data_IF_770567258877
#
_entry.id   IF_770567258877
#
_cell.length_a   1.000
_cell.length_b   1.000
_cell.length_c   1.000
_cell.angle_alpha   90.00
_cell.angle_beta   90.00
_cell.angle_gamma   90.00
#
_symmetry.space_group_name_H-M   'P 1'
#
loop_
_entity.id
_entity.type
_entity.pdbx_description
1 polymer ?
#
# COMPACT_ATOMS: atom_id res chain seq x y z
N UNK A 1 39.78 27.29 -14.31
CA UNK A 1 39.72 27.75 -12.55
C UNK A 1 38.83 26.41 -12.13
N UNK A 2 40.12 25.32 -12.18
CA UNK A 2 39.51 24.23 -11.57
C UNK A 2 39.91 24.17 -10.08
N UNK A 3 38.73 23.69 -9.62
CA UNK A 3 38.21 23.53 -8.12
C UNK A 3 38.70 22.37 -7.45
N UNK A 4 39.68 22.10 -6.85
CA UNK A 4 40.18 20.63 -6.20
C UNK A 4 39.10 19.98 -5.16
N UNK A 5 38.96 19.00 -5.46
CA UNK A 5 38.33 18.05 -3.84
C UNK A 5 39.45 17.68 -3.64
N UNK A 6 39.60 18.25 -2.26
CA UNK A 6 40.37 17.29 -1.03
C UNK A 6 39.92 16.16 -0.57
N UNK A 7 40.48 14.94 -1.14
CA UNK A 7 40.26 13.61 -0.67
C UNK A 7 41.09 13.52 0.34
N UNK A 8 40.33 12.91 1.44
CA UNK A 8 41.88 12.95 2.75
C UNK A 8 42.19 11.23 2.73
N UNK A 9 43.08 11.33 2.43
CA UNK A 9 44.22 9.55 2.40
C UNK A 9 44.22 9.40 4.43
N UNK A 10 43.80 8.69 4.67
CA UNK A 10 44.10 8.26 5.75
C UNK A 10 45.56 7.30 5.59
N UNK A 11 46.70 7.18 5.96
CA UNK A 11 47.88 6.49 6.10
C UNK A 11 48.39 6.07 7.18
N UNK A 12 47.80 4.65 7.20
CA UNK A 12 48.16 4.09 8.92
C UNK A 12 48.90 2.86 8.27
N UNK A 13 50.27 2.93 8.53
CA UNK A 13 51.22 1.47 8.49
C UNK A 13 50.58 0.36 8.92
N UNK A 14 50.13 -0.78 8.35
CA UNK A 14 49.80 -1.81 8.31
C UNK A 14 50.59 -3.19 8.14
N UNK A 15 51.29 -3.77 9.44
CA UNK A 15 52.55 -4.54 9.16
C UNK A 15 52.25 -5.74 8.50
N UNK A 16 52.73 -5.94 7.41
CA UNK A 16 52.32 -7.44 6.80
C UNK A 16 52.06 -8.58 7.06
N UNK A 17 50.87 -8.86 6.91
CA UNK A 17 50.07 -10.38 6.97
C UNK A 17 49.26 -10.56 5.33
N UNK A 18 49.76 -11.84 5.00
CA UNK A 18 49.79 -12.62 3.59
C UNK A 18 48.44 -12.43 3.32
N UNK A 19 48.61 -12.07 1.77
CA UNK A 19 47.71 -11.59 0.94
C UNK A 19 46.92 -12.94 0.40
N UNK A 20 45.07 -12.92 0.94
CA UNK A 20 44.09 -13.71 0.39
C UNK A 20 43.52 -12.95 -0.50
N UNK A 21 42.50 -13.51 -1.41
CA UNK A 21 42.37 -12.48 -2.46
C UNK A 21 40.62 -12.35 -2.23
N UNK A 22 40.17 -11.07 -2.02
CA UNK A 22 38.61 -10.74 -2.72
C UNK A 22 37.95 -10.87 -1.62
N UNK A 23 37.92 -10.45 -0.50
CA UNK A 23 36.80 -10.03 0.24
C UNK A 23 36.26 -9.28 0.57
N UNK A 24 35.27 -8.63 -0.61
CA UNK A 24 34.73 -7.23 -0.58
C UNK A 24 34.12 -7.69 0.33
N UNK A 25 33.98 -6.89 1.72
CA UNK A 25 33.14 -6.97 2.57
C UNK A 25 31.60 -6.32 2.32
N UNK A 26 31.38 -7.40 1.70
CA UNK A 26 29.86 -6.66 1.91
C UNK A 26 29.10 -7.49 2.92
N UNK A 27 28.32 -6.96 3.38
CA UNK A 27 27.12 -7.64 4.38
C UNK A 27 27.03 -8.74 4.26
N UNK A 28 27.82 -9.85 4.68
CA UNK A 28 27.09 -11.10 4.81
C UNK A 28 26.00 -11.14 5.73
N UNK A 29 24.65 -12.11 5.20
CA UNK A 29 23.50 -12.66 6.02
C UNK A 29 23.06 -12.60 7.13
N UNK A 30 23.67 -10.75 7.41
CA UNK A 30 22.69 -9.94 8.48
C UNK A 30 20.88 -9.80 7.38
N UNK A 31 19.68 -9.99 8.33
CA UNK A 31 18.45 -9.74 7.39
C UNK A 31 18.31 -8.12 7.36
N UNK A 32 19.09 -7.77 6.42
CA UNK A 32 18.01 -6.47 5.65
C UNK A 32 16.86 -6.30 5.47
N UNK A 33 16.15 -6.28 6.11
CA UNK A 33 14.81 -6.59 6.00
C UNK A 33 13.90 -5.20 5.18
N UNK A 34 15.03 -4.69 4.47
CA UNK A 34 14.12 -3.77 3.35
C UNK A 34 14.91 -4.15 2.09
N UNK A 35 14.99 -5.58 2.27
CA UNK A 35 15.58 -6.15 1.09
C UNK A 35 15.41 -8.11 0.99
N UNK A 36 14.62 -8.02 1.70
CA UNK A 36 14.49 -9.93 2.19
C UNK A 36 13.64 -10.05 0.75
N UNK A 37 14.58 -11.29 -0.09
CA UNK A 37 14.02 -11.33 -1.71
C UNK A 37 12.49 -11.86 -1.22
N UNK A 38 11.54 -12.32 -0.53
CA UNK A 38 10.57 -13.44 -0.44
C UNK A 38 9.54 -11.95 -0.47
N UNK A 39 9.83 -10.22 0.64
CA UNK A 39 8.80 -9.63 0.78
C UNK A 39 9.05 -8.88 -0.53
N UNK A 40 9.98 -8.78 -1.38
CA UNK A 40 10.94 -7.72 -2.60
C UNK A 40 9.63 -8.98 -3.19
N UNK A 41 9.84 -10.20 -3.56
CA UNK A 41 8.90 -11.00 -4.34
C UNK A 41 7.50 -10.30 -4.42
N UNK A 42 7.25 -10.23 -3.31
CA UNK A 42 5.31 -10.57 -3.26
C UNK A 42 5.13 -8.59 -3.42
N UNK A 43 5.78 -7.81 -3.14
CA UNK A 43 5.58 -6.12 -3.49
C UNK A 43 5.75 -6.21 -4.74
N UNK A 44 6.55 -6.91 -5.35
CA UNK A 44 6.60 -6.84 -6.96
C UNK A 44 5.34 -7.39 -7.59
N UNK A 45 5.24 -8.88 -6.94
CA UNK A 45 4.30 -9.07 -7.47
C UNK A 45 2.92 -7.95 -7.42
N UNK A 46 2.14 -7.97 -5.84
CA UNK A 46 1.75 -6.83 -6.14
C UNK A 46 1.24 -5.53 -7.04
N UNK A 47 2.85 -5.00 -6.86
CA UNK A 47 3.25 -3.83 -8.02
C UNK A 47 2.38 -3.93 -9.26
N UNK A 48 2.97 -5.40 -9.56
CA UNK A 48 2.65 -6.15 -11.15
C UNK A 48 1.34 -6.07 -11.93
N UNK A 49 0.60 -6.76 -10.59
CA UNK A 49 -0.77 -6.92 -10.93
C UNK A 49 -1.44 -5.39 -10.26
N UNK A 50 -1.24 -3.92 -9.89
CA UNK A 50 -1.22 -2.75 -9.72
C UNK A 50 -1.21 -2.20 -10.89
N UNK A 51 -0.04 -2.14 -11.75
CA UNK A 51 0.06 -1.89 -12.69
C UNK A 51 -0.53 -2.54 -14.02
N UNK A 52 -1.37 -3.70 -14.22
CA UNK A 52 -1.87 -4.15 -15.04
C UNK A 52 -3.46 -3.59 -14.59
N UNK A 53 -3.69 -3.46 -14.08
CA UNK A 53 -5.21 -3.37 -13.47
C UNK A 53 -4.79 -1.35 -13.83
N UNK A 54 -4.14 -0.64 -13.76
CA UNK A 54 -4.33 0.58 -14.13
C UNK A 54 -3.89 0.78 -15.42
N UNK A 55 -3.45 -0.30 -16.45
CA UNK A 55 -2.89 0.20 -17.47
C UNK A 55 -4.19 -0.88 -18.16
N UNK A 56 -5.25 -1.61 -18.15
CA UNK A 56 -6.46 -1.74 -18.72
C UNK A 56 -7.47 -0.39 -18.50
N UNK A 57 -7.15 0.12 -17.35
CA UNK A 57 -8.03 0.95 -17.03
C UNK A 57 -7.64 2.38 -18.38
N UNK A 58 -6.37 2.83 -18.58
CA UNK A 58 -6.01 3.71 -19.57
C UNK A 58 -6.21 3.03 -20.43
N UNK A 59 -5.71 1.74 -21.19
CA UNK A 59 -6.68 1.37 -22.39
C UNK A 59 -8.21 1.75 -22.73
N UNK A 60 -8.53 1.33 -21.94
CA UNK A 60 -10.02 1.34 -21.69
C UNK A 60 -10.87 3.26 -21.64
N UNK A 61 -10.15 3.65 -21.57
CA UNK A 61 -10.19 5.15 -22.07
C UNK A 61 -9.64 5.91 -22.63
N UNK A 62 -8.44 5.26 -23.30
CA UNK A 62 -8.21 6.04 -24.61
C UNK A 62 -9.08 5.60 -25.70
N UNK A 63 -9.75 4.18 -25.80
CA UNK A 63 -10.71 3.74 -26.65
C UNK A 63 -12.06 4.57 -26.67
N UNK A 64 -12.25 4.83 -25.31
CA UNK A 64 -13.65 5.85 -25.18
C UNK A 64 -13.45 6.96 -25.30
N UNK A 65 -12.42 7.85 -25.11
CA UNK A 65 -12.25 8.82 -25.92
C UNK A 65 -12.04 9.30 -27.28
N UNK A 66 -11.32 7.76 -28.05
CA UNK A 66 -11.33 8.14 -29.42
C UNK A 66 -13.21 7.88 -29.97
N UNK A 67 -13.17 7.10 -29.38
CA UNK A 67 -15.21 7.05 -29.87
C UNK A 67 -15.90 8.74 -29.83
N UNK A 68 -15.55 9.41 -28.58
CA UNK A 68 -16.12 10.29 -28.60
C UNK A 68 -15.77 11.65 -29.44
N UNK A 69 -14.61 11.70 -29.67
CA UNK A 69 -13.85 12.41 -30.49
C UNK A 69 -14.19 12.33 -31.88
N UNK A 70 -14.57 11.22 -32.40
CA UNK A 70 -14.74 10.81 -33.58
C UNK A 70 -16.41 11.00 -33.46
N UNK A 71 -17.15 10.62 -32.45
CA UNK A 71 -18.56 10.89 -32.57
C UNK A 71 -18.99 12.54 -32.64
N UNK A 72 -18.00 13.33 -31.61
CA UNK A 72 -18.03 15.01 -31.49
C UNK A 72 -18.04 15.01 -33.21
N UNK A 73 -16.95 15.34 -33.44
CA UNK A 73 -16.19 15.68 -34.94
C UNK A 73 -17.13 15.63 -36.15
N UNK A 74 -18.06 13.88 -36.02
CA UNK A 74 -18.73 13.66 -36.94
C UNK A 74 -20.41 14.20 -36.68
N UNK A 75 -20.74 14.30 -35.68
CA UNK A 75 -21.58 15.59 -35.25
C UNK A 75 -21.72 16.82 -34.85
N UNK A 76 -20.51 17.33 -35.05
CA UNK A 76 -20.35 18.78 -35.14
C UNK A 76 -20.46 18.92 -33.84
N UNK A 77 -20.79 18.40 -32.84
CA UNK A 77 -20.94 18.43 -31.30
C UNK A 77 -19.70 18.93 -30.50
N UNK A 78 -19.89 20.43 -30.21
CA UNK A 78 -18.90 20.85 -28.74
C UNK A 78 -18.88 20.28 -27.51
N UNK A 79 -20.15 19.76 -27.09
CA UNK A 79 -20.59 18.86 -25.83
C UNK A 79 -20.14 17.54 -25.70
N UNK A 80 -19.85 16.92 -26.45
CA UNK A 80 -19.12 15.64 -27.17
C UNK A 80 -17.62 16.26 -27.07
N UNK A 81 -17.64 16.70 -27.61
CA UNK A 81 -15.64 17.60 -27.50
C UNK A 81 -15.07 18.01 -26.20
N UNK A 82 -16.25 18.49 -25.41
CA UNK A 82 -15.84 19.07 -24.19
C UNK A 82 -15.60 17.62 -22.83
N UNK A 83 -16.06 16.86 -23.35
CA UNK A 83 -16.47 15.41 -22.14
C UNK A 83 -15.20 14.84 -22.74
N UNK A 84 -14.93 14.36 -24.25
CA UNK A 84 -13.36 13.89 -24.76
C UNK A 84 -12.49 14.73 -23.91
N UNK A 85 -12.22 15.70 -23.73
CA UNK A 85 -11.11 16.68 -23.03
C UNK A 85 -11.08 16.50 -21.65
N UNK A 86 -12.29 16.11 -21.01
CA UNK A 86 -12.48 15.83 -19.58
C UNK A 86 -11.63 14.47 -19.55
N UNK A 87 -12.04 13.07 -20.38
CA UNK A 87 -11.42 12.12 -20.47
C UNK A 87 -9.93 12.34 -20.42
N UNK A 88 -9.40 13.30 -21.73
CA UNK A 88 -7.85 13.19 -21.58
C UNK A 88 -7.26 13.36 -20.48
N UNK A 89 -7.74 14.20 -19.28
CA UNK A 89 -7.29 14.42 -18.15
C UNK A 89 -7.31 13.26 -17.32
N UNK A 90 -8.25 12.41 -17.61
CA UNK A 90 -8.30 11.64 -17.29
C UNK A 90 -7.31 10.37 -17.48
N UNK A 91 -6.91 9.85 -18.60
CA UNK A 91 -5.80 9.55 -18.80
C UNK A 91 -4.58 10.12 -18.65
N UNK A 92 -4.72 10.99 -18.71
CA UNK A 92 -3.43 11.67 -18.11
C UNK A 92 -3.11 11.48 -16.33
N UNK A 93 -3.89 11.40 -15.56
CA UNK A 93 -3.81 11.14 -14.70
C UNK A 93 -3.37 9.66 -14.38
N UNK A 94 -4.04 8.72 -14.84
CA UNK A 94 -3.38 7.58 -14.86
C UNK A 94 -2.37 7.00 -15.44
N UNK A 95 -1.98 7.95 -16.52
CA UNK A 95 -0.21 7.60 -17.06
C UNK A 95 0.09 8.16 -16.03
N UNK A 96 0.14 9.26 -15.45
CA UNK A 96 0.99 9.79 -14.26
C UNK A 96 1.01 8.35 -12.98
N UNK A 97 0.14 7.90 -12.79
CA UNK A 97 -0.12 6.93 -11.58
C UNK A 97 1.18 5.94 -12.24
N UNK A 98 0.70 5.40 -13.24
CA UNK A 98 1.38 4.32 -14.19
C UNK A 98 2.83 4.23 -14.06
N UNK A 99 3.47 5.10 -14.53
CA UNK A 99 5.33 6.10 -14.57
C UNK A 99 5.12 6.14 -13.16
N UNK A 100 4.31 6.89 -11.80
CA UNK A 100 4.80 6.35 -10.66
C UNK A 100 4.72 5.58 -9.87
N UNK A 101 4.02 4.12 -10.22
CA UNK A 101 4.25 3.07 -9.97
C UNK A 101 5.55 2.19 -10.97
N UNK A 102 5.43 2.61 -11.80
CA UNK A 102 7.06 2.07 -12.63
C UNK A 102 8.36 2.26 -11.92
N UNK A 103 8.35 3.83 -11.93
CA UNK A 103 9.66 4.28 -11.27
C UNK A 103 9.87 3.92 -9.78
N UNK A 104 9.03 4.14 -9.48
CA UNK A 104 8.89 3.47 -7.32
C UNK A 104 10.19 1.87 -7.45
N UNK A 105 9.86 1.22 -8.82
CA UNK A 105 10.37 -0.09 -8.46
C UNK A 105 11.73 -0.42 -9.35
N UNK A 106 12.60 1.12 -9.62
CA UNK A 106 13.67 1.09 -9.81
C UNK A 106 14.60 1.04 -8.73
N UNK A 107 15.83 0.61 -8.55
CA UNK A 107 16.66 0.17 -7.60
C UNK A 107 17.63 1.62 -7.22
N UNK A 108 18.19 1.33 -5.97
CA UNK A 108 18.72 2.70 -4.98
C UNK A 108 19.87 2.81 -5.87
N UNK A 109 20.41 4.36 -5.94
CA UNK A 109 21.59 4.96 -6.24
C UNK A 109 22.10 5.65 -5.40
N UNK A 110 23.21 5.40 -4.93
CA UNK A 110 24.07 6.23 -4.62
C UNK A 110 23.25 7.83 -3.65
N UNK A 111 22.68 8.44 -5.25
CA UNK A 111 22.31 9.72 -4.47
C UNK A 111 20.86 9.60 -4.22
N UNK A 112 19.90 8.28 -4.35
CA UNK A 112 18.65 7.98 -3.39
C UNK A 112 18.79 6.76 -2.72
N UNK A 113 19.49 7.29 -1.84
CA UNK A 113 19.93 5.47 -0.91
C UNK A 113 18.96 4.53 -0.65
N UNK A 114 17.55 5.55 -1.01
CA UNK A 114 15.93 4.57 0.05
C UNK A 114 15.40 4.31 -1.17
N UNK A 115 16.07 4.37 -2.32
CA UNK A 115 15.33 4.33 -3.36
C UNK A 115 14.41 5.71 -3.94
N UNK A 116 13.48 4.71 -5.15
CA UNK A 116 12.65 5.63 -5.35
C UNK A 116 11.25 5.73 -5.35
N UNK A 117 11.02 5.30 -4.27
CA UNK A 117 9.47 4.52 -3.12
C UNK A 117 8.63 5.91 -3.66
N UNK A 118 9.16 7.35 -2.76
CA UNK A 118 8.84 8.22 -2.94
C UNK A 118 8.33 8.99 -4.23
N UNK A 119 8.38 8.70 -5.39
CA UNK A 119 7.79 8.97 -6.57
C UNK A 119 6.30 8.56 -6.72
N UNK A 120 6.25 7.14 -6.14
CA UNK A 120 4.79 7.19 -5.80
C UNK A 120 3.43 7.88 -5.23
N UNK A 121 4.22 8.55 -4.45
CA UNK A 121 3.76 9.59 -3.58
C UNK A 121 3.48 11.02 -4.06
N UNK A 122 4.56 11.65 -4.83
CA UNK A 122 4.84 12.44 -5.59
C UNK A 122 3.89 12.20 -6.35
N UNK A 123 3.88 11.33 -6.98
CA UNK A 123 2.41 11.01 -8.52
C UNK A 123 0.99 10.98 -8.11
N UNK A 124 0.78 10.71 -6.71
CA UNK A 124 -0.37 10.72 -6.38
C UNK A 124 -0.48 12.26 -6.17
N UNK A 125 0.26 13.20 -5.89
CA UNK A 125 0.20 14.66 -5.40
C UNK A 125 -0.52 15.28 -6.46
N UNK A 126 0.72 15.33 -7.79
CA UNK A 126 0.53 15.51 -9.06
C UNK A 126 -1.46 15.24 -9.39
N UNK A 127 -1.67 14.21 -9.51
CA UNK A 127 -2.61 13.43 -10.13
C UNK A 127 -3.94 14.56 -9.09
N UNK A 128 -3.85 14.49 -7.76
CA UNK A 128 -4.75 15.33 -6.98
C UNK A 128 -4.63 16.45 -7.62
N UNK A 129 -4.05 17.85 -7.96
CA UNK A 129 -3.51 18.58 -7.95
C UNK A 129 -4.28 18.93 -9.80
N UNK A 130 -4.06 18.03 -10.41
CA UNK A 130 -4.76 18.05 -12.06
C UNK A 130 -6.46 17.72 -11.18
N UNK A 131 -6.85 16.84 -10.64
CA UNK A 131 -8.46 17.08 -10.59
C UNK A 131 -8.81 18.13 -9.75
N UNK A 132 -7.91 19.22 -9.28
CA UNK A 132 -8.76 20.15 -8.43
C UNK A 132 -8.49 21.42 -9.51
N UNK A 133 -6.96 21.56 -10.48
CA UNK A 133 -7.40 22.19 -11.76
C UNK A 133 -8.96 22.02 -12.48
N UNK A 134 -9.31 20.62 -13.21
CA UNK A 134 -10.22 20.09 -13.86
C UNK A 134 -11.74 20.75 -12.65
N UNK A 135 -12.08 20.10 -11.71
CA UNK A 135 -13.04 21.31 -11.24
C UNK A 135 -13.08 22.35 -11.30
N UNK A 136 -12.19 23.04 -10.55
CA UNK A 136 -12.12 24.41 -11.36
C UNK A 136 -12.08 25.10 -11.96
N UNK A 137 -11.58 24.09 -13.55
CA UNK A 137 -12.35 24.74 -14.85
C UNK A 137 -14.01 24.65 -15.11
N UNK A 138 -14.39 23.68 -14.86
CA UNK A 138 -15.93 22.89 -14.77
C UNK A 138 -16.38 24.31 -13.73
N UNK A 139 -16.10 24.49 -12.56
CA UNK A 139 -17.14 25.37 -12.10
C UNK A 139 -17.01 26.55 -12.83
N UNK A 140 -15.70 27.26 -13.41
CA UNK A 140 -15.55 28.28 -14.14
C UNK A 140 -16.26 28.33 -15.19
N UNK A 141 -16.16 27.19 -15.91
CA UNK A 141 -17.49 26.53 -16.84
C UNK A 141 -18.88 26.87 -16.80
N UNK A 142 -19.00 26.43 -15.69
CA UNK A 142 -20.39 26.34 -15.29
C UNK A 142 -21.06 28.17 -14.82
N UNK A 143 -20.36 28.61 -14.31
CA UNK A 143 -20.48 29.92 -14.13
C UNK A 143 -20.58 31.04 -15.41
N UNK A 144 -19.39 30.61 -16.24
CA UNK A 144 -19.37 31.63 -17.57
C UNK A 144 -20.53 31.31 -18.42
N UNK A 145 -21.56 30.16 -18.11
CA UNK A 145 -23.04 29.51 -18.49
C UNK A 145 -23.87 30.24 -18.25
N UNK A 146 -24.21 30.48 -17.25
CA UNK A 146 -25.01 31.50 -16.22
C UNK A 146 -24.72 32.72 -16.75
N UNK A 147 -23.51 33.65 -16.64
CA UNK A 147 -23.53 34.91 -16.58
C UNK A 147 -23.49 35.10 -18.15
N UNK A 148 -23.48 34.69 -19.12
CA UNK A 148 -23.04 35.60 -20.49
C UNK A 148 -23.92 34.91 -21.31
N UNK A 149 -25.35 34.08 -20.15
CA UNK A 149 -26.13 33.15 -21.71
C UNK A 149 -25.98 31.89 -22.58
N UNK A 150 -24.82 31.95 -22.68
CA UNK A 150 -24.54 31.38 -23.84
C UNK A 150 -24.94 30.14 -24.10
N UNK A 151 -25.71 29.71 -24.73
CA UNK A 151 -26.19 28.34 -25.25
C UNK A 151 -27.54 27.93 -25.28
N UNK A 152 -27.93 27.33 -26.09
CA UNK A 152 -29.57 26.97 -25.56
C UNK A 152 -28.49 25.06 -25.51
N UNK A 153 -28.79 24.84 -23.67
CA UNK A 153 -28.17 23.11 -23.29
C UNK A 153 -28.98 22.27 -23.63
N UNK A 154 -28.47 21.37 -24.81
CA UNK A 154 -29.06 20.58 -25.62
C UNK A 154 -29.28 19.28 -24.33
N UNK A 155 -30.27 19.88 -23.26
CA UNK A 155 -30.43 18.59 -21.85
C UNK A 155 -30.41 16.83 -22.86
N UNK A 156 -30.87 17.02 -23.40
CA UNK A 156 -30.92 15.41 -24.10
C UNK A 156 -29.86 14.94 -24.76
N UNK A 157 -28.86 15.83 -25.17
CA UNK A 157 -27.10 15.16 -25.62
C UNK A 157 -26.54 15.15 -24.07
N UNK A 158 -26.70 16.14 -23.59
CA UNK A 158 -26.30 16.13 -22.14
C UNK A 158 -26.60 14.57 -21.13
N UNK A 159 -27.43 14.09 -21.39
CA UNK A 159 -28.30 13.26 -20.64
C UNK A 159 -27.62 11.98 -21.60
N UNK A 160 -27.28 12.07 -22.77
CA UNK A 160 -27.31 10.75 -23.17
C UNK A 160 -25.56 10.30 -23.19
N UNK A 161 -24.73 11.40 -23.13
CA UNK A 161 -23.38 11.81 -22.80
C UNK A 161 -23.13 11.06 -21.57
N UNK A 162 -23.35 11.68 -20.41
CA UNK A 162 -23.36 11.40 -19.09
C UNK A 162 -23.82 10.02 -19.16
N UNK A 163 -25.05 9.50 -19.51
CA UNK A 163 -25.39 8.17 -18.96
C UNK A 163 -24.13 6.85 -19.41
N UNK A 164 -23.60 7.37 -21.03
CA UNK A 164 -22.65 7.01 -21.22
C UNK A 164 -21.29 6.22 -20.57
N UNK A 165 -21.04 8.16 -20.04
CA UNK A 165 -19.62 7.97 -19.46
C UNK A 165 -19.84 7.31 -18.08
N UNK A 166 -21.35 7.33 -17.78
CA UNK A 166 -21.45 6.79 -16.38
C UNK A 166 -21.52 4.87 -16.19
N UNK A 167 -21.52 4.56 -17.20
CA UNK A 167 -21.85 3.10 -17.53
C UNK A 167 -20.01 2.89 -17.97
N UNK A 168 -19.13 3.40 -18.35
CA UNK A 168 -17.74 3.35 -18.21
C UNK A 168 -17.35 3.76 -17.10
N UNK A 169 -17.14 4.40 -16.41
CA UNK A 169 -17.12 4.75 -14.65
C UNK A 169 -17.56 4.23 -14.02
N UNK A 170 -18.24 3.03 -14.07
CA UNK A 170 -18.87 1.75 -13.31
C UNK A 170 -17.66 0.42 -13.85
N UNK A 171 -17.64 0.49 -15.12
CA UNK A 171 -16.80 -0.67 -15.21
C UNK A 171 -15.64 -0.39 -15.04
N UNK A 172 -15.11 1.03 -14.96
CA UNK A 172 -13.67 1.32 -14.50
C UNK A 172 -13.69 0.89 -13.08
N UNK A 173 -14.92 1.28 -12.22
CA UNK A 173 -14.97 1.12 -10.91
C UNK A 173 -14.72 -0.28 -10.19
N UNK A 174 -15.49 -0.68 -11.32
CA UNK A 174 -15.03 -2.56 -10.81
C UNK A 174 -13.87 -3.14 -11.31
N UNK A 175 -13.47 -2.49 -12.75
CA UNK A 175 -12.10 -3.08 -12.77
C UNK A 175 -11.11 -2.70 -12.07
N UNK A 176 -10.81 -1.65 -11.16
CA UNK A 176 -10.42 -1.43 -9.83
C UNK A 176 -10.52 -1.54 -8.51
N UNK A 177 -11.49 -1.40 -8.80
CA UNK A 177 -12.34 -1.99 -6.97
C UNK A 177 -12.55 -3.67 -7.23
N UNK A 178 -12.10 -4.58 -8.16
CA UNK A 178 -12.01 -6.19 -7.63
C UNK A 178 -10.81 -6.38 -7.20
N UNK A 179 -10.77 -6.45 -6.22
CA UNK A 179 -9.92 -7.22 -5.26
C UNK A 179 -10.47 -8.22 -4.15
N UNK A 180 -11.89 -8.64 -4.27
CA UNK A 180 -12.49 -9.56 -3.30
C UNK A 180 -11.91 -10.57 -3.93
N UNK A 181 -11.96 -11.14 -2.49
CA UNK A 181 -10.69 -12.52 -2.86
C UNK A 181 -11.73 -14.14 -3.76
N UNK A 182 -10.66 -14.65 -3.88
CA UNK A 182 -11.23 -15.85 -4.49
C UNK A 182 -9.70 -16.58 -4.30
N UNK A 183 -9.20 -16.62 -3.01
CA UNK A 183 -8.12 -16.91 -2.88
C UNK A 183 -8.27 -18.60 -2.12
N UNK A 184 -8.55 -19.54 -2.05
CA UNK A 184 -9.10 -20.87 -1.95
C UNK A 184 -7.48 -21.08 -2.49
N UNK A 185 -6.54 -21.58 -2.16
CA UNK A 185 -5.22 -22.45 -2.27
C UNK A 185 -5.53 -23.76 -0.91
N UNK A 186 -6.61 -24.96 -1.00
CA UNK A 186 -6.31 -25.79 -0.14
C UNK A 186 -5.08 -26.35 -1.37
N UNK A 187 -3.97 -26.65 -0.91
CA UNK A 187 -2.65 -27.34 -1.06
C UNK A 187 -3.10 -28.64 -0.12
N UNK A 188 -3.50 -29.81 -0.18
CA UNK A 188 -3.81 -30.84 0.21
C UNK A 188 -2.42 -31.99 -0.33
N UNK A 189 -0.92 -31.47 0.46
CA UNK A 189 -0.09 -32.20 -0.26
C UNK A 189 0.26 -33.59 0.86
N UNK A 190 0.33 -34.51 0.54
CA UNK A 190 -0.36 -36.00 1.23
C UNK A 190 1.30 -36.26 2.07
N UNK A 191 1.35 -36.32 3.08
CA UNK A 191 2.38 -37.32 4.27
C UNK A 191 2.78 -38.77 3.49
N UNK A 192 3.32 -38.67 2.65
CA UNK A 192 4.03 -40.65 2.58
C UNK A 192 5.07 -41.00 3.74
N UNK A 193 3.76 -41.74 4.41
CA UNK A 193 5.00 -42.67 5.35
C UNK A 193 5.31 -44.07 5.06
N UNK A 194 6.37 -44.40 4.50
CA UNK A 194 6.71 -45.34 3.95
C UNK A 194 6.80 -46.45 5.17
N UNK A 195 5.79 -47.68 5.15
CA UNK A 195 5.74 -48.55 5.81
C UNK A 195 6.19 -50.27 4.99
N UNK A 196 7.06 -50.49 5.12
CA UNK A 196 7.45 -52.14 5.08
C UNK A 196 6.71 -52.96 5.35
N UNK A 197 6.10 -54.05 4.63
CA UNK A 197 5.83 -55.39 4.57
C UNK A 197 6.39 -56.13 5.30
N UNK A 198 6.24 -57.11 6.37
CA UNK A 198 6.67 -58.08 6.90
C UNK A 198 5.16 -58.60 7.66
N UNK A 199 5.21 -59.89 7.09
CA UNK A 199 4.03 -61.15 7.36
C UNK A 199 5.06 -61.86 8.18
N UNK A 200 4.05 -62.01 9.10
CA UNK A 200 4.22 -63.78 9.84
C UNK A 200 2.68 -64.01 10.63
N UNK A 201 2.85 -65.17 10.57
CA UNK A 201 1.24 -65.95 11.32
C UNK A 201 1.33 -65.87 12.94
N UNK A 202 0.33 -65.97 13.50
CA UNK A 202 -0.45 -67.08 14.17
C UNK A 202 -1.53 -66.87 15.22
N UNK A 203 -2.51 -67.60 15.41
CA UNK A 203 -3.67 -68.15 16.39
C UNK A 203 -3.56 -67.26 17.70
N UNK A 204 -4.95 -67.19 18.47
CA UNK A 204 -5.42 -67.66 19.23
C UNK A 204 -5.99 -66.85 20.59
N UNK A 205 -7.18 -67.68 20.80
CA UNK A 205 -8.42 -66.67 21.42
C UNK A 205 -8.08 -66.52 23.17
N UNK A 206 -9.13 -65.33 22.95
CA UNK A 206 -9.32 -65.21 24.53
C UNK A 206 -9.10 -65.35 26.33
N UNK A 207 -9.51 -64.15 26.93
CA UNK A 207 -9.82 -64.06 28.23
C UNK A 207 -9.12 -64.13 29.34
N UNK A 208 -9.30 -63.66 30.51
CA UNK A 208 -8.72 -62.41 31.62
C UNK A 208 -8.61 -63.75 32.46
N UNK A 209 -7.16 -62.70 33.15
CA UNK A 209 -6.61 -63.57 34.72
C UNK A 209 -5.46 -62.52 35.27
N UNK A 210 -6.20 -62.23 36.66
CA UNK A 210 -5.45 -61.38 37.49
C UNK A 210 -4.92 -62.25 38.12
N UNK A 211 -3.55 -62.00 38.58
CA UNK A 211 -2.06 -62.41 39.60
C UNK A 211 -1.13 -61.73 39.75
N UNK A 212 -0.74 -61.10 41.12
CA UNK A 212 -0.10 -60.59 41.57
C UNK A 212 1.50 -61.04 42.14
N UNK A 213 2.59 -60.82 41.88
CA UNK A 213 3.68 -60.65 42.71
C UNK A 213 5.16 -60.27 41.81
N UNK A 214 6.10 -59.04 42.35
CA UNK A 214 7.30 -58.63 42.56
C UNK A 214 8.46 -58.25 41.43
N UNK A 215 8.65 -57.34 41.31
CA UNK A 215 9.73 -56.00 40.81
C UNK A 215 11.05 -57.11 40.63
N UNK A 216 11.75 -56.12 40.07
CA UNK A 216 11.40 -54.71 39.21
C UNK A 216 11.95 -54.65 37.57
N UNK A 217 11.58 -53.52 37.08
CA UNK A 217 12.83 -52.42 36.18
C UNK A 217 12.04 -51.52 35.24
N UNK A 218 12.70 -50.11 35.82
CA UNK A 218 12.79 -48.93 34.75
C UNK A 218 11.50 -48.31 34.09
N UNK A 219 11.92 -47.18 34.41
CA UNK A 219 11.16 -45.84 33.72
C UNK A 219 9.85 -45.81 32.34
N UNK A 220 8.81 -45.28 32.78
CA UNK A 220 8.50 -44.08 32.11
C UNK A 220 7.03 -44.28 31.11
N UNK A 221 5.88 -44.10 31.76
CA UNK A 221 5.28 -42.62 31.53
C UNK A 221 3.45 -42.93 31.72
N UNK A 222 3.76 -41.34 31.63
CA UNK A 222 2.20 -41.25 31.84
C UNK A 222 0.63 -41.48 32.65
N UNK A 223 -0.05 -40.19 32.91
CA UNK A 223 -1.39 -39.73 32.82
C UNK A 223 -1.51 -39.66 35.01
N UNK A 224 -2.24 -38.44 35.02
CA UNK A 224 -3.41 -37.69 34.74
C UNK A 224 -3.27 -36.53 36.06
N UNK A 225 -3.19 -34.85 35.66
CA UNK A 225 -4.72 -34.37 36.11
C UNK A 225 -4.89 -32.68 35.68
N UNK A 226 -6.04 -32.66 35.27
CA UNK A 226 -6.96 -31.52 34.99
C UNK A 226 -6.47 -30.34 35.50
N UNK A 227 -6.98 -29.39 34.30
CA UNK A 227 -7.74 -28.31 34.31
C UNK A 227 -6.83 -27.08 34.88
N UNK A 228 -6.27 -26.07 33.90
CA UNK A 228 -6.75 -24.37 34.24
C UNK A 228 -6.74 -24.16 32.92
N UNK A 229 -7.58 -23.29 32.57
CA UNK A 229 -8.14 -22.45 30.97
C UNK A 229 -7.05 -21.68 30.66
N UNK A 230 -6.75 -21.83 29.13
CA UNK A 230 -5.95 -20.50 28.10
C UNK A 230 -7.34 -18.67 28.69
N UNK A 231 -7.19 -18.14 29.68
CA UNK A 231 -7.68 -17.02 29.59
C UNK A 231 -6.28 -15.98 28.71
N UNK A 232 -6.46 -15.57 27.23
CA UNK A 232 -5.75 -14.90 26.57
C UNK A 232 -6.05 -15.08 25.33
N UNK A 233 -7.19 -15.11 25.04
CA UNK A 233 -7.27 -14.69 23.20
C UNK A 233 -6.28 -13.29 22.77
N UNK A 234 -5.12 -14.08 22.07
CA UNK A 234 -4.20 -12.90 21.50
C UNK A 234 -5.15 -12.10 20.64
N UNK A 235 -5.26 -10.63 20.69
CA UNK A 235 -5.80 -10.17 19.11
C UNK A 235 -5.50 -10.65 17.68
N UNK A 236 -5.99 -11.32 16.93
CA UNK A 236 -5.58 -11.25 15.62
C UNK A 236 -5.43 -10.32 14.95
N UNK A 237 -4.23 -9.79 14.43
CA UNK A 237 -4.30 -8.29 14.15
C UNK A 237 -5.07 -8.82 12.51
N UNK A 238 -6.11 -7.98 12.49
CA UNK A 238 -6.20 -8.65 11.07
C UNK A 238 -5.27 -7.59 9.84
N UNK A 239 -4.25 -8.55 8.90
CA UNK A 239 -3.59 -7.94 7.93
C UNK A 239 -4.51 -7.49 7.32
N UNK A 240 -5.34 -5.98 7.41
CA UNK A 240 -5.64 -5.27 5.95
C UNK A 240 -4.59 -5.03 4.66
N UNK A 241 -4.50 -5.77 4.09
CA UNK A 241 -4.62 -5.92 2.71
C UNK A 241 -4.14 -3.75 2.34
N UNK A 242 -2.72 -3.59 2.23
CA UNK A 242 -2.85 -2.25 1.99
C UNK A 242 -2.82 -2.10 0.77
N UNK A 243 -3.39 -1.12 -0.01
CA UNK A 243 -3.91 -0.73 -1.49
C UNK A 243 -2.65 -0.09 -1.57
N UNK A 244 -2.49 0.19 -2.91
CA UNK A 244 -0.98 0.74 -3.45
C UNK A 244 -2.27 2.36 -3.64
N UNK A 245 -1.59 3.29 -2.95
CA UNK A 245 -1.85 4.74 -2.85
C UNK A 245 -2.15 5.37 -3.99
N UNK A 246 -2.32 5.10 -4.61
CA UNK A 246 -1.72 5.21 -6.75
C UNK A 246 -3.09 4.64 -7.34
N UNK A 247 -3.41 3.57 -7.29
CA UNK A 247 -4.52 2.60 -7.28
C UNK A 247 -5.73 2.92 -6.51
N UNK A 248 -5.63 3.30 -5.66
CA UNK A 248 -6.91 3.72 -4.41
C UNK A 248 -7.10 5.22 -4.61
N UNK A 249 -5.94 6.12 -5.18
CA UNK A 249 -6.55 7.38 -5.70
C UNK A 249 -6.87 7.44 -7.01
N UNK A 250 -6.54 6.39 -8.29
CA UNK A 250 -7.15 5.88 -9.31
C UNK A 250 -8.51 5.58 -9.29
N UNK A 251 -9.24 4.83 -8.25
CA UNK A 251 -10.25 4.19 -7.74
C UNK A 251 -11.23 5.65 -7.10
N UNK A 252 -10.70 6.18 -6.28
CA UNK A 252 -11.55 7.31 -5.98
C UNK A 252 -11.49 8.30 -6.70
N UNK A 253 -10.89 8.79 -7.97
CA UNK A 253 -10.70 9.60 -8.89
C UNK A 253 -12.37 9.14 -9.85
N UNK A 254 -12.13 7.58 -10.06
CA UNK A 254 -13.09 7.20 -11.14
C UNK A 254 -14.71 7.05 -10.47
N UNK A 255 -14.75 6.85 -8.93
CA UNK A 255 -15.27 6.90 -8.50
C UNK A 255 -16.12 8.68 -8.26
N UNK A 256 -15.57 9.31 -7.94
CA UNK A 256 -16.15 11.06 -8.46
C UNK A 256 -16.29 11.00 -9.39
N UNK A 257 -15.91 10.49 -10.73
CA UNK A 257 -16.35 10.92 -11.86
C UNK A 257 -17.62 9.79 -12.04
N UNK A 258 -17.71 8.85 -11.53
CA UNK A 258 -18.68 8.40 -11.27
C UNK A 258 -20.55 8.92 -10.95
N UNK A 259 -20.24 9.18 -9.73
CA UNK A 259 -20.80 10.15 -9.23
C UNK A 259 -21.86 11.89 -9.88
N UNK A 260 -20.16 12.18 -10.14
CA UNK A 260 -20.59 13.82 -11.29
C UNK A 260 -21.27 13.36 -12.55
N UNK A 261 -20.88 12.05 -13.31
CA UNK A 261 -21.76 11.42 -14.49
C UNK A 261 -23.12 11.34 -13.73
N UNK A 262 -23.28 11.00 -12.81
CA UNK A 262 -24.66 10.87 -12.23
C UNK A 262 -26.13 12.43 -12.11
N UNK A 263 -24.89 13.21 -11.56
CA UNK A 263 -25.26 14.67 -11.03
C UNK A 263 -25.55 15.13 -12.83
N UNK A 264 -24.67 15.20 -13.89
CA UNK A 264 -25.13 15.83 -14.73
C UNK A 264 -26.10 15.26 -15.72
N UNK A 265 -26.21 13.36 -15.45
CA UNK A 265 -27.38 12.66 -15.90
C UNK A 265 -29.07 13.53 -15.39
N UNK A 266 -29.20 13.56 -14.50
CA UNK A 266 -29.89 14.07 -13.87
C UNK A 266 -30.09 15.56 -14.09
N UNK A 267 -28.95 16.55 -14.14
CA UNK A 267 -29.41 17.51 -14.68
C UNK A 267 -29.97 17.60 -16.20
N UNK A 268 -29.22 16.83 -17.07
CA UNK A 268 -30.16 16.79 -18.10
C UNK A 268 -31.25 16.95 -18.28
N UNK A 269 -31.15 15.54 -17.72
CA UNK A 269 -32.82 14.53 -17.58
C UNK A 269 -34.06 16.08 -17.44
N UNK A 270 -33.63 16.73 -16.36
CA UNK A 270 -34.52 17.76 -15.92
C UNK A 270 -34.31 19.10 -16.90
N UNK A 271 -33.23 19.27 -17.33
CA UNK A 271 -33.16 20.44 -18.41
C UNK A 271 -33.85 20.14 -19.89
N UNK A 272 -33.65 18.60 -20.06
CA UNK A 272 -34.59 17.91 -21.32
C UNK A 272 -36.20 18.30 -20.84
N UNK A 273 -36.72 18.14 -20.04
CA UNK A 273 -38.03 18.11 -19.40
C UNK A 273 -38.47 19.79 -19.15
N UNK A 274 -37.73 20.47 -18.68
CA UNK A 274 -37.62 21.90 -18.64
C UNK A 274 -36.56 22.69 -18.93
N UNK A 275 -36.25 23.05 -19.96
CA UNK A 275 -35.60 23.98 -20.41
C UNK A 275 -34.75 25.03 -19.94
N UNK A 276 -36.11 25.93 -19.42
CA UNK A 276 -35.81 27.03 -18.42
C UNK A 276 -35.00 26.89 -16.97
N UNK A 277 -34.82 25.81 -16.69
CA UNK A 277 -33.96 25.30 -15.31
C UNK A 277 -32.81 25.02 -15.86
N UNK A 278 -32.11 26.01 -16.43
CA UNK A 278 -30.92 26.19 -16.56
C UNK A 278 -29.67 26.24 -15.41
N UNK A 279 -30.51 26.84 -14.10
CA UNK A 279 -29.55 27.17 -13.00
C UNK A 279 -29.20 25.75 -12.49
N UNK A 280 -29.96 24.75 -12.49
CA UNK A 280 -29.68 23.43 -11.91
C UNK A 280 -28.28 22.80 -12.47
N UNK A 281 -27.57 22.80 -14.18
CA UNK A 281 -26.04 22.82 -14.57
C UNK A 281 -25.05 23.16 -13.45
N UNK A 282 -25.61 24.01 -12.97
CA UNK A 282 -24.66 24.93 -12.30
C UNK A 282 -24.33 24.45 -10.74
N UNK A 283 -25.74 24.11 -10.19
CA UNK A 283 -26.16 23.84 -8.50
C UNK A 283 -25.30 22.53 -8.75
N UNK A 284 -26.05 21.84 -9.71
CA UNK A 284 -25.05 20.19 -9.95
C UNK A 284 -23.98 20.44 -9.74
N UNK A 285 -23.09 21.41 -10.51
CA UNK A 285 -21.30 21.05 -10.82
C UNK A 285 -21.07 21.47 -9.28
N UNK A 286 -21.66 22.81 -8.73
CA UNK A 286 -20.63 23.33 -7.42
C UNK A 286 -21.32 22.18 -6.23
N UNK A 287 -21.86 21.75 -6.43
CA UNK A 287 -22.04 20.81 -5.28
C UNK A 287 -21.20 19.20 -5.70
N UNK A 288 -21.14 18.83 -7.00
CA UNK A 288 -19.85 17.96 -7.04
C UNK A 288 -18.46 18.53 -6.48
N UNK A 289 -18.55 19.55 -6.88
CA UNK A 289 -17.23 20.34 -6.88
C UNK A 289 -16.41 20.16 -5.52
N UNK A 290 -17.63 20.42 -4.64
CA UNK A 290 -16.97 20.57 -3.12
C UNK A 290 -17.14 18.82 -2.55
N UNK A 291 -18.00 17.83 -3.13
CA UNK A 291 -17.91 16.99 -3.04
C UNK A 291 -16.34 16.16 -3.00
N UNK A 292 -16.21 16.44 -4.65
CA UNK A 292 -14.85 16.12 -5.04
C UNK A 292 -13.40 16.46 -4.21
N UNK A 293 -13.59 18.20 -3.44
CA UNK A 293 -12.83 18.80 -2.82
C UNK A 293 -12.59 18.23 -1.35
N UNK A 294 -13.84 17.80 -0.80
CA UNK A 294 -13.92 17.12 0.67
C UNK A 294 -13.76 16.17 0.66
N UNK A 295 -13.38 15.13 -0.42
CA UNK A 295 -12.77 13.91 -0.45
C UNK A 295 -11.37 13.80 -0.55
N UNK A 296 -10.96 14.46 -1.86
CA UNK A 296 -9.48 14.93 -1.99
C UNK A 296 -8.60 15.62 -1.22
N UNK A 297 -9.24 16.03 -0.16
CA UNK A 297 -8.45 16.74 1.10
C UNK A 297 -8.46 16.21 1.96
N UNK A 298 -8.71 14.94 2.11
CA UNK A 298 -8.15 13.64 3.53
C UNK A 298 -6.99 12.75 2.53
N UNK A 299 -7.05 12.56 1.03
CA UNK A 299 -6.32 12.09 0.33
C UNK A 299 -5.11 13.09 0.99
N UNK A 300 -4.90 14.18 0.50
CA UNK A 300 -3.92 15.17 0.47
C UNK A 300 -3.15 15.30 1.54
N UNK A 301 -4.09 15.55 3.21
CA UNK A 301 -3.22 15.09 4.19
C UNK A 301 -2.85 14.24 4.24
N UNK A 302 -2.94 12.69 4.12
CA UNK A 302 -2.33 11.75 4.18
C UNK A 302 -0.90 11.71 3.19
N UNK A 303 -1.09 11.98 1.65
CA UNK A 303 0.15 12.50 1.32
C UNK A 303 1.20 13.39 1.83
N UNK A 304 0.63 14.61 2.22
CA UNK A 304 1.25 15.78 3.09
C UNK A 304 2.21 14.92 4.07
N UNK A 305 1.25 14.05 5.08
CA UNK A 305 1.83 13.29 5.92
C UNK A 305 3.01 12.08 5.56
N UNK A 306 2.77 11.94 4.28
CA UNK A 306 4.14 10.97 4.35
C UNK A 306 5.49 11.94 3.86
N UNK A 307 4.96 12.71 3.32
CA UNK A 307 5.95 13.68 2.55
C UNK A 307 6.90 14.66 3.96
N UNK A 308 6.38 14.74 5.25
CA UNK A 308 6.57 15.54 6.21
C UNK A 308 7.37 14.75 6.89
N UNK A 309 7.14 13.39 6.65
CA UNK A 309 8.06 12.21 7.74
C UNK A 309 7.11 12.16 9.29
N UNK A 310 6.18 11.90 9.01
CA UNK A 310 4.94 11.89 10.32
C UNK A 310 4.92 10.43 10.41
N UNK A 311 4.71 10.16 11.78
CA UNK A 311 5.00 8.88 12.51
C UNK A 311 3.24 8.06 11.78
N UNK A 312 3.10 7.21 10.60
CA UNK A 312 2.25 6.41 10.56
C UNK A 312 0.71 6.48 11.41
N UNK A 313 0.02 6.17 11.00
CA UNK A 313 -0.89 6.41 11.50
C UNK A 313 -1.47 5.17 12.45
N UNK A 314 -1.22 3.83 12.18
CA UNK A 314 -0.90 2.71 12.46
C UNK A 314 -0.23 2.09 13.68
N UNK A 315 0.67 3.51 13.87
CA UNK A 315 2.02 3.15 14.85
C UNK A 315 1.36 3.91 16.41
N UNK A 316 1.62 3.50 17.03
CA UNK A 316 1.26 4.13 18.58
C UNK A 316 2.90 4.48 19.06
N UNK A 317 3.53 5.78 18.66
CA UNK A 317 4.86 6.17 18.82
C UNK A 317 5.12 6.09 20.93
N UNK A 318 3.87 6.48 21.35
CA UNK A 318 3.74 6.42 22.79
C UNK A 318 4.11 5.13 23.66
N UNK A 319 2.91 4.01 23.00
CA UNK A 319 3.11 2.98 23.36
C UNK A 319 4.02 2.01 22.86
N UNK A 320 4.50 2.08 21.77
CA UNK A 320 6.15 1.80 21.17
C UNK A 320 7.03 1.84 22.11
N UNK A 321 7.00 3.05 22.81
CA UNK A 321 8.77 3.90 23.66
C UNK A 321 8.09 2.93 25.23
N UNK A 322 6.76 3.06 25.51
CA UNK A 322 6.49 2.43 26.68
C UNK A 322 7.08 0.89 26.97
N UNK A 323 6.49 0.23 25.75
CA UNK A 323 7.04 -1.42 25.68
C UNK A 323 8.06 -1.80 25.87
N UNK A 324 9.21 -0.76 24.74
CA UNK A 324 10.78 -0.69 25.01
C UNK A 324 11.06 -0.51 26.23
N UNK A 325 10.34 0.54 27.00
CA UNK A 325 10.88 0.67 28.50
C UNK A 325 10.49 -0.70 29.61
N UNK A 326 9.71 -1.18 29.30
CA UNK A 326 9.37 -2.76 29.94
C UNK A 326 10.23 -3.55 30.19
N UNK A 327 11.72 -3.61 29.31
CA UNK A 327 12.27 -4.32 28.96
C UNK A 327 13.59 -4.58 30.25
N UNK A 328 13.59 -5.25 30.92
CA UNK A 328 14.58 -4.76 32.20
C UNK A 328 15.88 -4.50 31.62
N UNK A 329 16.26 -4.55 30.91
CA UNK A 329 17.80 -4.27 30.61
C UNK A 329 17.79 -2.61 29.60
N UNK A 330 16.56 -2.26 29.91
CA UNK A 330 16.55 -0.60 28.80
C UNK A 330 16.25 0.45 30.07
N UNK A 331 16.98 0.89 30.07
CA UNK A 331 16.93 2.26 30.79
C UNK A 331 16.20 3.61 30.29
N UNK A 332 16.10 4.15 29.94
CA UNK A 332 15.38 4.39 28.64
C UNK A 332 15.68 5.22 27.32
N UNK A 333 14.67 5.53 26.63
CA UNK A 333 14.83 5.69 25.02
C UNK A 333 14.83 7.45 24.42
N UNK A 334 15.40 7.90 23.64
CA UNK A 334 15.55 9.36 23.66
C UNK A 334 15.57 9.16 21.68
N UNK A 335 15.12 10.41 21.40
CA UNK A 335 15.75 10.16 19.86
C UNK A 335 14.57 9.09 18.82
N UNK A 336 13.59 9.29 19.55
CA UNK A 336 12.85 7.96 18.57
C UNK A 336 12.30 8.64 17.70
N UNK A 337 12.34 8.44 16.00
CA UNK A 337 11.59 8.94 14.90
C UNK A 337 11.26 7.76 14.41
N UNK A 338 10.35 7.93 13.73
CA UNK A 338 9.44 6.70 12.94
C UNK A 338 8.37 7.43 11.84
N UNK A 339 9.20 6.50 10.62
CA UNK A 339 8.50 8.25 9.75
C UNK A 339 7.52 6.69 8.23
N UNK A 340 7.10 6.93 7.38
CA UNK A 340 7.36 6.36 6.37
C UNK A 340 7.45 6.66 4.88
N UNK A 341 8.33 6.18 4.35
CA UNK A 341 8.95 6.50 2.66
C UNK A 341 7.23 6.62 2.22
N UNK A 342 6.62 5.02 1.80
CA UNK A 342 5.60 5.12 1.25
C UNK A 342 4.79 4.20 1.93
N UNK A 343 3.07 4.31 1.28
CA UNK A 343 2.63 3.10 1.98
C UNK A 343 3.29 1.55 2.39
N UNK A 344 2.71 1.14 3.59
CA UNK A 344 3.46 0.28 3.65
C UNK A 344 5.62 -0.15 3.90
N UNK A 345 5.90 1.37 3.83
CA UNK A 345 7.24 0.91 4.28
C UNK A 345 7.48 1.56 5.18
N UNK A 346 7.49 1.27 6.68
CA UNK A 346 7.78 2.13 8.00
C UNK A 346 9.83 2.07 8.25
N UNK A 347 9.96 3.15 8.17
CA UNK A 347 11.61 3.44 9.23
C UNK A 347 11.27 3.61 10.48
N UNK A 348 11.85 3.34 11.24
CA UNK A 348 12.45 3.82 12.67
C UNK A 348 13.94 3.90 12.70
N UNK A 349 14.22 4.92 13.52
CA UNK A 349 15.23 5.49 14.44
C UNK A 349 15.16 5.83 15.67
N UNK A 350 16.18 4.95 16.73
CA UNK A 350 15.98 5.77 17.98
C UNK A 350 17.49 5.45 18.62
N UNK A 351 17.72 5.78 19.70
CA UNK A 351 18.78 5.93 20.77
C UNK A 351 18.22 4.88 22.31
N UNK A 352 19.08 4.17 22.53
CA UNK A 352 18.70 2.70 23.20
C UNK A 352 19.51 3.21 24.64
N UNK A 353 19.33 3.57 25.57
CA UNK A 353 20.13 3.39 26.83
C UNK A 353 19.99 2.26 27.46
N UNK A 354 21.19 1.49 27.54
CA UNK A 354 21.06 -0.30 28.40
C UNK A 354 21.94 0.45 29.73
N UNK A 355 21.52 -0.55 30.72
CA UNK A 355 22.59 -0.45 31.71
C UNK A 355 24.09 -1.19 31.83
N UNK A 356 25.16 -0.63 32.77
CA UNK A 356 26.22 -0.63 32.14
C UNK A 356 26.64 -2.12 32.27
N UNK A 357 25.85 -3.22 32.81
CA UNK A 357 26.38 -4.62 32.93
C UNK A 357 25.60 -5.28 31.82
N UNK A 358 24.73 -4.52 30.71
CA UNK A 358 23.88 -5.28 30.31
C UNK A 358 24.69 -5.76 28.89
N UNK A 359 24.13 -6.70 28.13
CA UNK A 359 25.16 -7.44 27.17
C UNK A 359 24.56 -6.37 25.89
N UNK A 360 25.21 -5.08 25.33
CA UNK A 360 24.63 -4.51 23.95
C UNK A 360 23.85 -5.36 22.82
N UNK A 361 24.67 -6.15 22.45
CA UNK A 361 24.15 -6.97 21.24
C UNK A 361 23.04 -7.96 21.45
N UNK A 362 22.58 -8.59 22.68
CA UNK A 362 21.74 -9.31 23.23
C UNK A 362 20.34 -8.20 23.12
N UNK A 363 21.25 -7.00 23.77
CA UNK A 363 19.43 -6.04 24.26
C UNK A 363 19.01 -5.39 22.33
N UNK A 364 20.15 -5.56 21.89
CA UNK A 364 20.12 -5.08 20.53
C UNK A 364 18.62 -5.89 19.40
N UNK A 365 19.56 -7.28 19.56
CA UNK A 365 18.37 -8.34 19.16
C UNK A 365 17.14 -8.71 20.00
N UNK A 366 17.05 -8.61 21.19
CA UNK A 366 15.69 -8.28 21.64
C UNK A 366 14.66 -6.85 21.07
N UNK A 367 15.61 -5.75 21.36
CA UNK A 367 14.58 -4.65 20.72
C UNK A 367 14.10 -5.08 19.62
N UNK A 368 15.50 -5.41 18.12
CA UNK A 368 14.76 -5.42 16.94
C UNK A 368 13.77 -6.36 16.73
N UNK A 369 13.66 -8.15 17.77
CA UNK A 369 12.67 -8.54 17.67
C UNK A 369 11.12 -8.38 17.75
N UNK A 370 11.50 -7.04 19.07
CA UNK A 370 10.00 -6.66 19.99
C UNK A 370 9.45 -6.14 18.63
N UNK A 371 10.11 -5.32 18.15
CA UNK A 371 9.56 -3.72 16.98
C UNK A 371 9.30 -4.67 15.91
N UNK A 372 9.83 -5.68 15.66
CA UNK A 372 9.03 -6.35 14.13
C UNK A 372 8.58 -7.19 14.56
N UNK A 373 8.31 -8.22 15.66
CA UNK A 373 7.00 -8.35 15.84
C UNK A 373 5.75 -7.99 16.15
N UNK A 374 5.95 -7.10 17.34
CA UNK A 374 4.53 -6.26 17.38
C UNK A 374 4.35 -4.92 16.35
N UNK A 375 4.92 -4.37 15.48
CA UNK A 375 4.49 -3.15 14.98
C UNK A 375 5.02 -3.34 13.64
N UNK A 376 5.42 -4.49 12.78
CA UNK A 376 6.06 -4.89 11.64
C UNK A 376 6.61 -3.99 10.55
N UNK A 377 7.92 -3.47 11.98
CA UNK A 377 8.53 -2.16 11.23
C UNK A 377 10.29 -3.14 11.09
N UNK A 378 10.20 -3.29 9.64
CA UNK A 378 11.62 -4.22 9.42
C UNK A 378 13.22 -3.74 8.99
N UNK A 379 12.97 -2.20 9.41
CA UNK A 379 14.05 -1.28 8.61
C UNK A 379 13.95 -0.38 10.23
N UNK A 380 15.10 -0.89 10.54
CA UNK A 380 15.43 -0.34 12.07
C UNK A 380 17.04 0.34 12.05
N UNK A 381 16.95 1.20 12.84
CA UNK A 381 18.44 1.87 13.27
C UNK A 381 18.58 1.63 14.41
N UNK A 382 19.12 1.14 15.91
CA UNK A 382 19.32 1.40 16.60
C UNK A 382 20.88 1.45 17.30
N UNK A 383 20.83 3.20 17.81
CA UNK A 383 22.13 2.90 18.11
C UNK A 383 22.00 2.67 20.23
N UNK A 384 23.01 2.21 20.53
CA UNK A 384 22.91 1.33 22.29
C UNK A 384 23.43 2.67 22.42
N UNK A 385 23.21 2.98 23.56
CA UNK A 385 24.36 4.05 24.85
C UNK A 385 24.33 3.50 26.09
N UNK A 386 25.36 3.45 26.59
CA UNK A 386 25.26 3.32 28.32
C UNK A 386 25.06 4.15 28.80
N UNK A 387 24.34 3.95 30.33
CA UNK A 387 24.03 5.17 31.44
C UNK A 387 25.56 5.53 31.81
#
# INVERSE_FOLDING_TARGET
>A
MEVHAHIIEVSGDVPAIETSPGVRKICGEGPCGFSDAKTSSKDAQERSASMRKLLIAVILCVIFMSVEVVGGIKSNSLAILTDAAHLLSDVAAFAISLFSLWASGWEATPRQSYGFFRIEILGALVSIQMIWLLAGILVYEAINRLVNETGEVQGFLMFVVSAFGLVVNIAMALLLGHDHGHGHGHGHGHGHGDHHHSNEDHDGTHSHGITVTTHPHHHVVHSNHDHTEPLLKKPEVKKTKQKNINVQGAYLHVLGDSIQSIGVMIGGGIIWYKPEWKIIDLICTLVFSLIVLATTIRMLRNILEVLMESTPREIDATKLEKGLCEMDEVVAIHELHIWAITVGKVLMACHVIVKPDANADMVLEKVIDYIKREYNISHITIQIERQ
#
